data_IF_804924009685
#
_entry.id   IF_804924009685
#
_cell.length_a   1.000
_cell.length_b   1.000
_cell.length_c   1.000
_cell.angle_alpha   90.00
_cell.angle_beta   90.00
_cell.angle_gamma   90.00
#
_symmetry.space_group_name_H-M   'P 1'
#
loop_
_entity.id
_entity.type
_entity.pdbx_description
1 polymer ?
#
# COMPACT_ATOMS: atom_id res chain seq x y z
N UNK A 1 14.79 -10.72 -34.08
CA UNK A 1 13.79 -9.76 -33.82
C UNK A 1 12.06 -11.09 -33.89
N UNK A 2 12.19 -11.77 -33.55
CA UNK A 2 11.05 -12.87 -33.67
C UNK A 2 9.92 -12.46 -32.89
N UNK A 3 8.48 -12.31 -33.86
CA UNK A 3 7.61 -11.82 -33.56
C UNK A 3 6.57 -13.26 -32.73
N UNK A 4 6.83 -14.26 -32.63
CA UNK A 4 6.30 -15.59 -32.14
C UNK A 4 6.73 -15.82 -30.81
N UNK A 5 7.55 -15.39 -30.12
CA UNK A 5 7.50 -15.08 -28.09
C UNK A 5 6.93 -14.54 -28.03
N UNK A 6 5.75 -13.20 -28.25
CA UNK A 6 5.15 -12.23 -27.53
C UNK A 6 3.30 -12.77 -27.51
N UNK A 7 3.04 -13.37 -28.45
CA UNK A 7 1.76 -14.06 -28.52
C UNK A 7 1.60 -15.27 -27.37
N UNK A 8 2.05 -15.95 -26.60
CA UNK A 8 1.79 -16.82 -25.49
C UNK A 8 1.67 -16.23 -24.26
N UNK A 9 2.53 -15.12 -23.64
CA UNK A 9 2.64 -14.13 -22.45
C UNK A 9 1.45 -13.42 -22.72
N UNK A 10 0.52 -12.78 -23.49
CA UNK A 10 -0.49 -12.30 -23.66
C UNK A 10 -1.40 -13.00 -23.74
N UNK A 11 -1.62 -14.56 -23.66
CA UNK A 11 -2.70 -15.75 -23.16
C UNK A 11 -2.79 -15.59 -22.02
N UNK A 12 -1.83 -15.91 -21.30
CA UNK A 12 -1.40 -16.08 -19.92
C UNK A 12 -2.17 -14.69 -19.10
N UNK A 13 -1.84 -13.62 -19.72
CA UNK A 13 -2.28 -12.28 -19.01
C UNK A 13 -4.09 -12.28 -19.10
N UNK A 14 -4.75 -12.63 -20.47
CA UNK A 14 -5.58 -12.73 -20.42
C UNK A 14 -6.73 -13.78 -19.73
N UNK A 15 -5.70 -14.75 -19.65
CA UNK A 15 -6.54 -16.15 -18.71
C UNK A 15 -6.60 -15.50 -16.49
N UNK A 16 -6.08 -14.26 -16.60
CA UNK A 16 -5.90 -13.54 -15.25
C UNK A 16 -6.96 -12.42 -14.99
N UNK A 17 -8.32 -12.36 -16.07
CA UNK A 17 -8.96 -11.33 -15.81
C UNK A 17 -10.28 -12.07 -14.95
N UNK A 18 -9.71 -13.02 -14.32
CA UNK A 18 -10.99 -13.38 -13.20
C UNK A 18 -10.10 -13.53 -11.91
N UNK A 19 -8.98 -12.15 -11.16
CA UNK A 19 -8.67 -12.21 -10.09
C UNK A 19 -9.59 -12.85 -9.15
N UNK A 20 -10.40 -14.02 -8.81
CA UNK A 20 -10.60 -14.61 -7.95
C UNK A 20 -9.77 -14.55 -6.46
N UNK A 21 -9.22 -13.53 -6.52
CA UNK A 21 -8.50 -13.46 -5.22
C UNK A 21 -8.89 -12.20 -4.33
N UNK A 22 -7.99 -12.44 -3.02
CA UNK A 22 -8.23 -11.49 -1.66
C UNK A 22 -6.81 -10.82 -0.87
N UNK A 23 -6.40 -10.05 -0.81
CA UNK A 23 -5.71 -9.56 -0.30
C UNK A 23 -5.80 -9.04 1.18
N UNK A 24 -5.00 -9.80 2.30
CA UNK A 24 -5.24 -10.17 3.50
C UNK A 24 -4.22 -9.47 3.60
N UNK A 25 -4.35 -8.18 4.39
CA UNK A 25 -3.25 -7.69 5.27
C UNK A 25 -3.27 -8.25 6.60
N UNK A 26 -2.17 -9.35 7.05
CA UNK A 26 -0.95 -9.50 7.85
C UNK A 26 -0.95 -9.07 9.27
N UNK A 27 0.33 -7.87 8.86
CA UNK A 27 0.64 -7.36 9.56
C UNK A 27 0.88 -5.77 9.12
N UNK A 28 1.06 -5.14 9.49
CA UNK A 28 1.63 -3.27 9.16
C UNK A 28 2.23 -2.92 10.66
N UNK A 29 3.20 -2.67 10.67
CA UNK A 29 4.26 -2.14 11.41
C UNK A 29 5.52 -0.88 10.73
N UNK A 30 6.20 -0.20 11.72
CA UNK A 30 7.77 0.34 11.85
C UNK A 30 8.64 -0.60 11.34
N UNK A 31 9.49 -0.35 10.16
CA UNK A 31 10.49 -1.05 9.93
C UNK A 31 11.58 -1.04 10.93
N UNK A 32 11.64 -0.10 12.18
CA UNK A 32 12.47 0.38 12.91
C UNK A 32 11.91 0.26 14.41
N UNK A 33 11.36 -0.46 15.55
CA UNK A 33 10.75 -0.30 16.03
C UNK A 33 11.60 0.70 17.19
N UNK A 34 13.09 1.39 17.06
CA UNK A 34 13.57 1.54 17.55
C UNK A 34 13.72 3.13 17.66
N UNK A 35 13.73 3.31 16.29
CA UNK A 35 13.63 4.58 15.77
C UNK A 35 12.25 5.32 15.95
N UNK A 36 12.51 6.66 16.07
CA UNK A 36 11.54 7.72 16.83
C UNK A 36 10.84 8.33 15.51
N UNK A 37 10.44 7.47 14.26
CA UNK A 37 10.30 8.55 13.30
C UNK A 37 8.83 9.37 13.54
N UNK A 38 9.43 10.83 12.85
CA UNK A 38 8.13 11.95 12.92
C UNK A 38 6.82 11.55 13.01
N UNK A 39 6.72 10.57 11.61
CA UNK A 39 5.23 10.06 11.37
C UNK A 39 5.02 8.86 12.64
N UNK A 40 3.85 8.70 12.87
CA UNK A 40 3.21 7.82 14.07
C UNK A 40 2.04 7.02 13.53
N UNK A 41 1.73 5.74 13.47
CA UNK A 41 1.22 4.74 13.16
C UNK A 41 0.97 3.90 13.65
N UNK A 42 -0.48 3.41 14.20
CA UNK A 42 -0.95 2.16 14.79
C UNK A 42 -1.99 1.64 14.28
N UNK A 43 -1.89 0.38 13.63
CA UNK A 43 -2.83 0.17 12.81
C UNK A 43 -3.52 -1.91 13.62
N UNK A 44 -4.39 -1.78 13.55
CA UNK A 44 -5.02 -2.87 14.13
C UNK A 44 -5.99 -3.11 13.23
N UNK A 45 -6.06 -4.53 12.79
CA UNK A 45 -6.10 -5.42 11.45
C UNK A 45 -7.10 -6.74 12.23
N UNK A 46 -8.31 -6.52 12.22
CA UNK A 46 -9.05 -7.77 12.07
C UNK A 46 -10.44 -8.74 11.00
N UNK A 47 -10.32 -9.64 11.18
CA UNK A 47 -11.53 -10.09 10.24
C UNK A 47 -12.64 -10.12 10.72
N UNK A 48 -13.98 -10.00 9.94
CA UNK A 48 -15.30 -10.59 9.85
C UNK A 48 -15.57 -11.50 9.29
N UNK A 49 -16.57 -12.03 9.34
CA UNK A 49 -17.18 -13.04 7.73
C UNK A 49 -17.16 -12.90 6.60
N UNK A 50 -17.73 -10.90 6.64
CA UNK A 50 -17.60 -10.50 5.30
C UNK A 50 -16.54 -10.28 4.87
N UNK A 51 -14.97 -9.19 5.33
CA UNK A 51 -14.26 -9.13 5.17
C UNK A 51 -13.37 -8.56 6.12
N UNK A 52 -12.20 -7.91 6.03
CA UNK A 52 -11.17 -7.60 6.66
C UNK A 52 -11.58 -6.06 6.59
N UNK A 53 -10.95 -5.97 8.46
CA UNK A 53 -11.31 -4.48 8.86
C UNK A 53 -10.16 -3.97 9.85
N UNK A 54 -9.85 -2.64 9.61
CA UNK A 54 -8.51 -1.85 10.10
C UNK A 54 -9.18 -0.73 10.76
N UNK A 55 -9.17 -0.47 12.31
CA UNK A 55 -8.86 0.43 13.19
C UNK A 55 -7.19 1.03 12.63
N UNK A 56 -7.42 2.51 12.52
CA UNK A 56 -5.94 3.05 11.95
C UNK A 56 -5.73 4.19 12.77
N UNK A 57 -4.89 4.89 13.59
CA UNK A 57 -4.07 5.92 13.89
C UNK A 57 -3.23 6.24 13.44
N UNK A 58 -3.11 7.52 12.83
CA UNK A 58 -1.87 8.18 12.32
C UNK A 58 -1.96 9.69 12.40
N UNK A 59 -0.82 10.18 13.19
CA UNK A 59 -0.06 11.09 12.90
C UNK A 59 1.14 11.88 11.69
N UNK A 60 0.57 12.78 10.86
CA UNK A 60 1.10 13.49 9.89
C UNK A 60 1.97 15.04 10.45
N UNK A 61 3.71 14.55 10.63
CA UNK A 61 4.23 15.53 11.18
C UNK A 61 4.50 16.66 10.27
N UNK A 62 3.94 16.84 8.96
CA UNK A 62 3.85 17.90 8.12
C UNK A 62 3.07 17.44 6.82
N UNK A 63 2.42 18.42 5.76
CA UNK A 63 1.61 18.81 5.08
C UNK A 63 2.10 17.88 3.62
N UNK A 64 1.11 16.69 3.54
CA UNK A 64 1.81 15.65 2.50
C UNK A 64 1.27 16.43 1.08
N UNK A 65 2.30 17.27 0.71
CA UNK A 65 2.24 18.21 -0.04
C UNK A 65 3.30 17.42 -1.55
N UNK A 66 3.59 18.02 -2.16
CA UNK A 66 5.04 17.80 -3.40
C UNK A 66 6.20 17.84 -2.78
N UNK A 67 6.52 18.08 -1.79
CA UNK A 67 7.68 18.04 -0.86
C UNK A 67 7.81 16.26 -0.45
N UNK A 68 7.17 15.26 -0.32
CA UNK A 68 6.94 14.42 0.22
C UNK A 68 7.23 13.17 -0.49
N UNK A 69 8.25 12.56 -0.53
CA UNK A 69 8.28 11.24 -1.67
C UNK A 69 8.67 10.00 -0.51
N UNK A 70 8.44 8.84 -1.30
CA UNK A 70 8.30 7.26 -1.08
C UNK A 70 8.69 6.66 -1.91
N UNK A 71 10.18 5.64 -1.68
CA UNK A 71 10.10 4.46 -1.91
C UNK A 71 9.16 3.20 -1.80
N UNK A 72 8.93 2.41 -1.67
CA UNK A 72 8.30 1.29 -1.96
C UNK A 72 9.36 -0.28 -2.92
N UNK A 73 9.36 -0.87 -1.77
CA UNK A 73 9.80 -2.10 -2.39
C UNK A 73 8.96 -3.22 -2.03
N UNK A 74 8.17 -3.85 -3.17
CA UNK A 74 7.62 -5.14 -2.75
C UNK A 74 8.27 -6.57 -3.06
N UNK A 75 8.25 -7.80 -2.03
CA UNK A 75 9.29 -8.60 -2.44
C UNK A 75 7.96 -9.72 -1.90
N UNK A 76 8.49 -10.79 -2.85
CA UNK A 76 7.38 -11.83 -2.98
C UNK A 76 8.52 -13.26 -2.09
N UNK A 77 7.39 -13.84 -1.04
CA UNK A 77 7.81 -14.69 -0.16
C UNK A 77 7.88 -16.70 -0.94
N UNK A 78 9.02 -17.14 -1.25
CA UNK A 78 8.94 -17.97 -1.64
C UNK A 78 9.61 -19.50 -0.74
N UNK A 79 9.17 -20.27 0.23
CA UNK A 79 9.97 -21.13 0.95
C UNK A 79 11.19 -20.37 2.09
N UNK A 80 10.56 -19.51 2.03
CA UNK A 80 11.86 -18.40 3.22
C UNK A 80 12.51 -17.24 2.75
N UNK A 81 12.22 -17.29 1.57
CA UNK A 81 13.61 -16.42 0.51
C UNK A 81 12.26 -15.46 -0.04
N UNK A 82 12.57 -14.05 0.44
CA UNK A 82 12.17 -12.84 -0.25
C UNK A 82 12.99 -13.03 -1.84
N UNK A 83 11.74 -12.80 -3.03
CA UNK A 83 12.19 -12.49 -4.00
C UNK A 83 11.82 -11.31 -4.89
N UNK A 84 12.62 -10.17 -4.77
CA UNK A 84 11.96 -8.29 -5.40
C UNK A 84 10.86 -8.63 -6.94
N UNK A 85 9.60 -8.17 -6.55
CA UNK A 85 9.07 -7.90 -7.33
C UNK A 85 9.38 -6.38 -8.24
N UNK A 86 9.06 -5.75 -7.19
CA UNK A 86 8.73 -4.43 -7.65
C UNK A 86 9.98 -3.22 -6.53
N UNK A 87 10.87 -2.22 -7.61
CA UNK A 87 10.98 -1.13 -6.46
C UNK A 87 10.39 -0.48 -7.58
N UNK A 88 9.83 0.93 -6.93
CA UNK A 88 9.33 2.04 -6.86
C UNK A 88 9.87 3.01 -6.45
N UNK A 89 10.58 4.38 -6.65
CA UNK A 89 10.39 5.91 -6.21
C UNK A 89 9.39 6.87 -6.57
N UNK A 90 8.76 7.41 -6.09
CA UNK A 90 7.89 8.50 -6.18
C UNK A 90 7.88 9.59 -5.59
N UNK A 91 7.68 10.33 -5.79
CA UNK A 91 8.44 12.24 -6.20
C UNK A 91 7.28 12.67 -4.81
N UNK A 92 6.15 11.96 -4.99
CA UNK A 92 4.34 12.82 -4.63
C UNK A 92 3.76 12.40 -4.13
N UNK A 93 3.97 11.50 -2.76
CA UNK A 93 3.59 10.33 -2.04
C UNK A 93 1.98 10.47 -1.94
N UNK A 94 1.18 11.64 -2.19
CA UNK A 94 -0.21 12.03 -2.42
C UNK A 94 -0.81 11.56 -3.55
N UNK A 95 -0.26 11.71 -4.13
CA UNK A 95 -0.67 11.58 -5.87
C UNK A 95 -0.25 10.16 -5.79
N UNK A 96 0.87 9.50 -5.68
CA UNK A 96 0.90 7.83 -5.54
C UNK A 96 -0.44 7.42 -5.20
N UNK A 97 -0.77 7.70 -3.65
CA UNK A 97 -1.33 6.87 -3.15
C UNK A 97 -2.85 7.05 -4.11
N UNK A 98 -3.27 8.13 -4.28
CA UNK A 98 -4.13 8.20 -5.46
C UNK A 98 -4.27 7.14 -6.16
N UNK A 99 -3.24 7.43 -6.97
CA UNK A 99 -3.06 6.51 -8.75
C UNK A 99 -3.20 5.10 -8.39
N UNK A 100 -2.48 4.82 -6.99
CA UNK A 100 -2.18 3.27 -6.36
C UNK A 100 -3.15 2.37 -6.11
N UNK A 101 -3.42 3.10 -4.86
CA UNK A 101 -4.31 2.35 -3.78
C UNK A 101 -5.94 2.04 -4.23
N UNK A 102 -6.65 3.39 -5.30
CA UNK A 102 -7.60 3.30 -5.90
C UNK A 102 -8.80 4.00 -4.90
N UNK A 103 -10.08 3.17 -4.77
CA UNK A 103 -11.19 3.93 -4.08
C UNK A 103 -11.17 3.24 -2.34
N UNK A 104 -10.03 2.01 -1.86
CA UNK A 104 -9.69 1.77 -0.56
C UNK A 104 -9.33 3.58 -0.38
N UNK A 105 -8.72 3.85 -0.59
CA UNK A 105 -7.96 4.91 -0.09
C UNK A 105 -9.13 6.29 -0.41
N UNK A 106 -9.80 6.30 -1.10
CA UNK A 106 -11.07 7.20 -0.86
C UNK A 106 -11.62 7.34 -0.27
N UNK A 107 -12.03 5.82 -0.22
CA UNK A 107 -12.84 5.86 1.40
C UNK A 107 -12.46 6.26 2.44
N UNK A 108 -10.99 5.63 2.48
CA UNK A 108 -10.17 6.34 4.23
C UNK A 108 -10.05 7.56 4.15
N UNK A 109 -10.19 8.10 2.70
CA UNK A 109 -10.09 9.67 3.38
C UNK A 109 -11.70 10.56 3.59
N UNK A 110 -12.78 9.81 2.85
CA UNK A 110 -13.74 10.25 3.96
C UNK A 110 -14.27 10.11 5.01
N UNK A 111 -13.64 8.76 5.12
CA UNK A 111 -13.93 8.48 6.40
C UNK A 111 -13.37 9.54 7.59
N UNK A 112 -11.86 10.00 7.44
CA UNK A 112 -11.08 10.61 8.25
C UNK A 112 -11.10 12.20 7.92
N UNK A 113 -11.96 12.29 7.50
CA UNK A 113 -12.33 13.73 6.72
C UNK A 113 -11.76 14.54 6.26
N UNK A 114 -10.78 13.83 4.92
CA UNK A 114 -9.57 13.98 4.72
C UNK A 114 -10.51 14.46 2.75
N UNK A 115 -10.46 15.73 2.00
CA UNK A 115 -11.04 15.69 0.71
C UNK A 115 -9.82 15.06 -0.45
N UNK A 116 -11.29 14.13 -0.63
CA UNK A 116 -11.01 12.97 -1.93
C UNK A 116 -10.41 13.18 -2.98
N UNK A 117 -9.32 12.10 -3.42
CA UNK A 117 -8.53 13.10 -4.62
C UNK A 117 -8.01 14.49 -4.38
N UNK A 118 -8.04 15.29 -3.55
CA UNK A 118 -7.42 16.27 -3.88
C UNK A 118 -5.98 16.61 -2.83
N UNK A 119 -4.39 16.69 -2.87
CA UNK A 119 -3.80 17.31 -2.21
C UNK A 119 -3.09 18.55 -1.99
N UNK A 120 -2.81 19.38 -1.01
CA UNK A 120 -1.75 18.49 -0.18
C UNK A 120 -2.52 18.12 0.93
N UNK A 121 -2.75 17.01 1.57
CA UNK A 121 -3.46 16.98 2.73
C UNK A 121 -2.28 17.10 4.18
N UNK A 122 -3.17 17.92 4.64
CA UNK A 122 -2.69 18.49 5.88
C UNK A 122 -1.81 17.97 6.83
N UNK A 123 -1.38 18.41 7.64
CA UNK A 123 -0.92 17.72 8.31
C UNK A 123 -1.71 17.46 9.78
N UNK A 124 -1.65 16.54 10.82
CA UNK A 124 -2.25 16.23 11.44
C UNK A 124 -2.69 14.84 12.22
N UNK A 125 -3.63 14.81 12.94
CA UNK A 125 -4.26 13.28 13.70
C UNK A 125 -5.02 13.03 12.77
N UNK A 126 -5.01 11.58 12.29
CA UNK A 126 -6.34 11.10 11.75
C UNK A 126 -6.47 9.86 11.97
N UNK A 127 -7.94 9.23 12.38
CA UNK A 127 -8.29 8.15 13.14
C UNK A 127 -9.54 7.65 11.91
N UNK A 128 -9.03 5.99 11.82
CA UNK A 128 -10.23 5.10 11.00
C UNK A 128 -11.05 4.49 11.95
N UNK A 129 -11.87 3.67 12.30
CA UNK A 129 -12.39 3.12 13.10
C UNK A 129 -13.02 2.29 12.25
N UNK A 130 -13.23 0.77 12.33
CA UNK A 130 -14.03 0.09 11.48
C UNK A 130 -14.05 -0.37 9.64
N UNK A 131 -12.68 0.13 9.58
CA UNK A 131 -13.00 0.68 7.94
C UNK A 131 -12.50 -0.71 7.43
N UNK A 132 -13.95 -1.20 6.57
CA UNK A 132 -13.89 -2.38 5.51
C UNK A 132 -13.13 -1.79 4.18
N UNK A 133 -12.08 -2.72 4.99
CA UNK A 133 -10.71 -2.96 3.01
C UNK A 133 -11.13 -3.93 1.84
N UNK A 134 -11.75 -3.23 1.02
CA UNK A 134 -11.55 -3.76 -0.39
C UNK A 134 -11.21 -3.99 -1.05
N UNK A 135 -10.34 -5.20 -1.39
CA UNK A 135 -9.47 -4.88 -2.08
C UNK A 135 -8.86 -5.29 -3.62
N UNK A 136 -10.59 -5.48 -3.89
CA UNK A 136 -10.94 -5.83 -5.15
C UNK A 136 -11.23 -4.59 -5.81
N UNK A 137 -11.17 -3.30 -5.11
CA UNK A 137 -11.27 -1.80 -5.94
C UNK A 137 -9.75 -1.54 -5.38
N UNK A 138 -8.84 -1.80 -5.60
CA UNK A 138 -7.63 -1.45 -5.53
C UNK A 138 -7.46 -1.19 -7.03
N UNK A 139 -5.74 -0.04 -6.85
CA UNK A 139 -5.64 0.32 -8.63
C UNK A 139 -5.06 -0.92 -9.27
N UNK A 140 -4.08 -1.41 -8.10
CA UNK A 140 -3.03 -2.29 -8.63
C UNK A 140 -3.70 -3.93 -8.94
N UNK A 141 -3.98 -4.73 -10.13
CA UNK A 141 -4.38 -5.40 -10.63
C UNK A 141 -4.10 -6.95 -10.76
N UNK A 142 -2.79 -7.01 -10.40
CA UNK A 142 -1.64 -7.89 -10.67
C UNK A 142 -0.77 -8.29 -9.82
N UNK A 143 -0.95 -8.93 -8.25
CA UNK A 143 -0.10 -9.65 -7.32
C UNK A 143 0.21 -11.12 -7.59
N UNK A 144 1.26 -11.52 -7.44
CA UNK A 144 1.62 -12.80 -7.32
C UNK A 144 0.48 -13.66 -6.01
N UNK A 145 -0.11 -14.64 -6.53
CA UNK A 145 -0.51 -15.38 -5.19
C UNK A 145 0.60 -15.74 -4.19
N UNK A 146 0.09 -15.86 -2.63
CA UNK A 146 1.00 -15.98 -1.92
C UNK A 146 1.60 -14.99 -1.05
N UNK A 147 2.06 -15.06 -0.08
CA UNK A 147 2.87 -13.88 0.91
C UNK A 147 3.72 -12.86 0.06
N UNK A 148 3.05 -11.78 0.09
CA UNK A 148 4.36 -10.53 -0.23
C UNK A 148 4.29 -9.41 0.79
N UNK A 149 5.66 -9.26 1.18
CA UNK A 149 6.02 -8.38 2.05
C UNK A 149 6.18 -7.01 1.43
N UNK A 150 5.63 -5.84 1.96
CA UNK A 150 6.39 -4.07 1.11
C UNK A 150 6.73 -3.47 2.25
N UNK A 151 8.04 -2.92 1.81
CA UNK A 151 8.96 -1.91 2.60
C UNK A 151 8.83 -0.32 2.22
N UNK A 152 8.03 0.12 2.62
CA UNK A 152 7.70 1.65 2.04
C UNK A 152 8.85 2.86 3.15
N UNK A 153 9.49 3.36 2.75
CA UNK A 153 10.42 4.46 3.53
C UNK A 153 9.43 5.96 2.78
N UNK A 154 8.74 6.86 3.87
CA UNK A 154 8.65 7.86 3.09
C UNK A 154 9.58 8.88 3.85
N UNK A 155 9.89 9.99 2.86
CA UNK A 155 11.25 11.23 3.04
C UNK A 155 10.13 12.63 2.45
N UNK A 156 10.87 13.31 2.96
CA UNK A 156 11.16 14.86 2.60
C UNK A 156 12.25 15.06 1.94
N UNK A 157 11.70 15.49 0.50
CA UNK A 157 12.25 15.39 -0.63
C UNK A 157 13.64 16.76 -0.67
N UNK A 158 13.34 17.81 -0.13
CA UNK A 158 13.80 18.91 0.37
C UNK A 158 15.13 18.49 0.67
N UNK A 159 14.99 18.07 2.29
CA UNK A 159 16.22 17.77 3.16
C UNK A 159 16.89 16.31 3.30
N UNK A 160 15.65 15.37 2.55
CA UNK A 160 16.08 13.78 2.82
C UNK A 160 15.78 13.61 4.46
N UNK A 161 14.73 14.33 4.86
CA UNK A 161 14.52 13.54 6.18
C UNK A 161 13.62 12.34 6.29
N UNK A 162 14.08 11.62 6.97
CA UNK A 162 12.60 10.25 7.22
C UNK A 162 11.92 10.39 7.91
N UNK A 163 10.66 10.53 7.55
CA UNK A 163 9.42 10.96 8.31
C UNK A 163 8.59 9.25 9.00
N UNK A 164 8.96 8.50 7.83
CA UNK A 164 8.56 7.04 8.44
C UNK A 164 8.99 6.18 7.37
N UNK A 165 9.22 4.86 8.30
CA UNK A 165 9.56 4.08 7.82
C UNK A 165 8.33 2.51 7.76
N UNK A 166 7.97 2.18 6.71
CA UNK A 166 6.60 1.08 7.33
C UNK A 166 7.15 -0.37 6.17
N UNK A 167 6.82 -1.30 7.17
CA UNK A 167 6.73 -2.85 6.74
C UNK A 167 5.02 -3.30 6.38
N UNK A 168 4.63 -4.00 5.52
CA UNK A 168 3.47 -4.88 5.74
C UNK A 168 3.37 -5.94 4.77
N UNK A 169 2.54 -7.15 5.43
CA UNK A 169 2.78 -8.15 4.94
C UNK A 169 1.39 -8.16 4.28
N UNK A 170 1.19 -9.23 3.37
CA UNK A 170 -0.12 -9.14 2.82
C UNK A 170 0.10 -10.72 1.98
N UNK A 171 -1.23 -11.42 2.54
CA UNK A 171 -1.38 -12.63 1.18
C UNK A 171 -2.38 -12.36 0.49
N UNK A 172 -1.97 -12.63 -0.41
CA UNK A 172 -2.93 -12.84 -1.72
C UNK A 172 -3.45 -13.95 -2.16
N UNK A 173 -4.58 -14.56 -1.51
CA UNK A 173 -5.31 -15.77 -1.77
C UNK A 173 -6.25 -15.91 -2.21
N UNK A 174 -6.45 -17.31 -2.67
CA UNK A 174 -8.16 -17.59 -3.52
C UNK A 174 -9.53 -17.17 -2.83
N UNK A 175 -10.43 -16.79 -3.57
CA UNK A 175 -11.63 -16.47 -2.51
C UNK A 175 -12.48 -17.73 -2.21
#
# INVERSE_FOLDING_TARGET
>A
MDIAGISQIFAIILLCKESNTRLVVKKIENCDPKFNYPFKLSVRTYNRPDAQYFDVNCTWPVDMDSTIGVTMQFDYVLVGRSMPILRAKENYLCDSANKYLGEPWYDACRQANIPVKKCPIPKGFYQLKNFKFDSEKMGVKSLPFGMITSKSVIFNNRNQDILACIIAEVDNIEK
#
